data_IF_072232935332
#
_entry.id   IF_072232935332
#
_cell.length_a   1.000
_cell.length_b   1.000
_cell.length_c   1.000
_cell.angle_alpha   90.00
_cell.angle_beta   90.00
_cell.angle_gamma   90.00
#
_symmetry.space_group_name_H-M   'P 1'
#
loop_
_entity.id
_entity.type
_entity.pdbx_description
1 polymer ?
#
# COMPACT_ATOMS: atom_id res chain seq x y z
N UNK A 1 -5.40 12.71 -22.30
CA UNK A 1 -5.91 13.03 -21.21
C UNK A 1 -5.06 12.08 -19.70
N UNK A 2 -5.00 11.20 -20.31
CA UNK A 2 -4.21 9.84 -18.75
C UNK A 2 -2.68 10.42 -19.10
N UNK A 3 -1.98 10.54 -19.79
CA UNK A 3 -0.68 10.75 -19.92
C UNK A 3 -0.24 12.15 -19.67
N UNK A 4 -1.17 13.36 -20.01
CA UNK A 4 -0.88 14.55 -19.37
C UNK A 4 -1.00 14.35 -18.09
N UNK A 5 -1.71 13.58 -17.53
CA UNK A 5 -2.21 13.80 -15.99
C UNK A 5 -1.19 13.05 -15.35
N UNK A 6 -0.68 12.11 -15.51
CA UNK A 6 0.28 11.59 -15.21
C UNK A 6 1.41 12.39 -15.48
N UNK A 7 1.75 13.03 -16.59
CA UNK A 7 3.21 14.32 -16.51
C UNK A 7 3.48 15.59 -15.64
N UNK A 8 1.72 16.21 -15.25
CA UNK A 8 1.33 17.10 -14.27
C UNK A 8 1.91 16.41 -13.13
N UNK A 9 1.50 15.11 -12.54
CA UNK A 9 1.68 14.43 -11.29
C UNK A 9 3.20 14.55 -11.10
N UNK A 10 3.98 14.04 -11.76
CA UNK A 10 5.30 14.09 -12.07
C UNK A 10 5.68 15.41 -11.94
N UNK A 11 5.60 16.39 -12.63
CA UNK A 11 6.03 17.87 -12.21
C UNK A 11 5.48 18.19 -10.95
N UNK A 12 4.66 18.08 -10.51
CA UNK A 12 4.35 18.37 -8.84
C UNK A 12 5.30 17.78 -7.66
N UNK A 13 6.06 16.66 -8.12
CA UNK A 13 6.91 16.19 -7.21
C UNK A 13 8.00 17.38 -6.98
N UNK A 14 8.15 18.80 -7.36
CA UNK A 14 9.12 19.55 -7.17
C UNK A 14 8.29 20.52 -5.93
N UNK A 15 7.17 20.46 -5.85
CA UNK A 15 5.96 21.42 -4.77
C UNK A 15 6.75 20.88 -3.07
N UNK A 16 7.10 22.00 -2.35
CA UNK A 16 7.05 21.55 -1.03
C UNK A 16 6.04 20.96 -0.14
N UNK A 17 4.77 20.95 -0.66
CA UNK A 17 3.63 20.37 0.00
C UNK A 17 3.71 19.49 -0.66
N UNK A 18 3.44 18.86 -1.89
CA UNK A 18 3.48 17.77 -2.16
C UNK A 18 4.71 16.31 -1.95
N UNK A 19 5.52 17.27 -1.48
CA UNK A 19 7.27 16.49 -1.57
C UNK A 19 6.77 15.80 0.33
N UNK A 20 6.19 16.77 0.80
CA UNK A 20 6.47 16.68 2.45
C UNK A 20 5.30 15.45 2.58
N UNK A 21 4.30 15.37 1.96
CA UNK A 21 3.64 14.06 1.70
C UNK A 21 4.28 13.05 1.74
N UNK A 22 5.43 13.06 0.18
CA UNK A 22 5.68 11.83 -0.25
C UNK A 22 6.71 11.56 0.98
N UNK A 23 7.22 12.10 1.35
CA UNK A 23 8.58 12.30 2.47
C UNK A 23 8.17 11.40 4.05
N UNK A 24 7.01 11.82 4.43
CA UNK A 24 5.86 11.60 5.35
C UNK A 24 5.67 10.13 5.28
N UNK A 25 5.02 9.81 3.93
CA UNK A 25 4.79 8.04 3.56
C UNK A 25 6.05 7.47 3.37
N UNK A 26 7.06 8.01 3.22
CA UNK A 26 8.74 7.16 2.89
C UNK A 26 8.78 6.84 3.92
N UNK A 27 8.51 8.03 5.46
CA UNK A 27 9.17 7.60 6.46
C UNK A 27 8.33 6.87 7.34
N UNK A 28 6.85 7.20 7.70
CA UNK A 28 5.62 5.96 7.95
C UNK A 28 6.25 4.29 7.50
N UNK A 29 6.56 4.19 6.13
CA UNK A 29 6.82 3.18 5.73
C UNK A 29 8.12 2.49 6.24
N UNK A 30 9.52 3.43 6.53
CA UNK A 30 10.85 2.64 6.86
C UNK A 30 10.17 2.76 8.19
N UNK A 31 9.29 3.52 9.24
CA UNK A 31 9.14 3.55 10.42
C UNK A 31 8.49 1.94 10.39
N UNK A 32 7.34 2.31 9.94
CA UNK A 32 6.72 0.36 10.04
C UNK A 32 7.56 -0.28 9.64
N UNK A 33 8.20 -0.80 8.78
CA UNK A 33 9.51 -1.91 8.55
C UNK A 33 10.26 -1.98 9.51
N UNK A 34 11.17 -0.95 10.34
CA UNK A 34 12.03 -1.24 11.15
C UNK A 34 10.91 -1.30 12.51
N UNK A 35 10.23 -0.95 12.75
CA UNK A 35 9.17 -1.36 13.92
C UNK A 35 8.72 -3.08 14.09
N UNK A 36 8.29 -3.20 12.78
CA UNK A 36 7.32 -4.86 12.88
C UNK A 36 9.03 -5.39 12.90
N UNK A 37 10.06 -5.57 12.63
CA UNK A 37 11.04 -5.68 12.41
C UNK A 37 12.11 -6.01 13.67
N UNK A 38 11.45 -5.13 14.49
CA UNK A 38 12.15 -4.92 15.69
C UNK A 38 11.32 -5.35 16.87
N UNK A 39 10.06 -5.82 16.63
CA UNK A 39 8.86 -6.51 17.22
C UNK A 39 9.36 -8.01 16.93
N UNK A 40 9.30 -8.30 15.92
CA UNK A 40 9.41 -9.66 15.66
C UNK A 40 10.98 -10.42 15.99
N UNK A 41 12.01 -9.51 16.15
CA UNK A 41 12.87 -9.55 16.64
C UNK A 41 13.27 -9.87 18.15
N UNK A 42 12.50 -9.16 18.91
CA UNK A 42 12.43 -9.25 20.42
C UNK A 42 11.72 -9.96 20.54
N UNK A 43 10.36 -10.59 19.85
CA UNK A 43 9.26 -11.92 19.72
C UNK A 43 10.25 -12.67 19.97
N UNK A 44 11.18 -12.97 18.89
CA UNK A 44 11.61 -14.15 19.07
C UNK A 44 13.28 -14.64 19.94
N UNK A 45 13.27 -13.48 20.24
CA UNK A 45 14.48 -13.28 21.57
C UNK A 45 13.94 -13.99 23.31
N UNK A 46 12.29 -13.71 23.35
CA UNK A 46 11.63 -13.85 24.17
C UNK A 46 11.19 -15.68 24.20
N UNK A 47 11.03 -15.92 23.05
CA UNK A 47 10.37 -17.38 22.43
C UNK A 47 11.82 -18.34 22.55
N UNK A 48 12.92 -18.18 21.96
CA UNK A 48 14.10 -18.93 21.78
C UNK A 48 15.19 -19.01 22.58
N UNK A 49 15.92 -19.93 22.78
CA UNK A 49 17.14 -19.59 23.37
C UNK A 49 18.29 -18.86 22.25
N UNK A 50 19.09 -18.26 22.77
CA UNK A 50 20.13 -17.21 21.96
C UNK A 50 20.87 -18.09 20.74
N UNK A 51 21.13 -19.45 21.32
CA UNK A 51 21.70 -20.11 20.46
C UNK A 51 21.01 -21.41 20.27
N UNK A 52 21.03 -21.58 19.44
CA UNK A 52 20.08 -23.65 19.20
C UNK A 52 20.97 -24.49 18.14
N UNK A 53 21.24 -25.40 18.33
CA UNK A 53 22.03 -26.50 17.36
C UNK A 53 20.70 -26.92 16.14
N UNK A 54 21.04 -26.19 15.07
CA UNK A 54 20.26 -27.67 14.25
C UNK A 54 20.98 -28.52 13.41
N UNK A 55 20.54 -29.61 13.31
CA UNK A 55 21.01 -30.63 12.94
C UNK A 55 21.50 -30.38 11.29
N UNK A 56 22.98 -30.51 11.02
CA UNK A 56 23.29 -30.29 9.39
C UNK A 56 23.90 -29.07 9.31
N UNK A 57 23.20 -27.81 9.84
CA UNK A 57 23.40 -26.83 9.97
C UNK A 57 24.64 -26.44 10.72
N UNK A 58 24.45 -26.86 12.28
CA UNK A 58 25.55 -26.36 13.41
C UNK A 58 24.57 -25.75 14.29
N UNK A 59 25.57 -24.81 15.34
CA UNK A 59 25.39 -24.07 16.08
C UNK A 59 25.06 -22.75 15.70
N UNK A 60 23.00 -22.09 15.70
CA UNK A 60 22.93 -21.23 14.97
C UNK A 60 22.88 -19.93 15.83
N UNK A 61 23.67 -19.02 16.42
CA UNK A 61 23.04 -18.05 17.49
C UNK A 61 22.46 -16.93 16.71
N UNK A 62 21.22 -16.58 17.26
CA UNK A 62 19.85 -15.76 16.47
C UNK A 62 20.66 -14.27 15.89
N UNK A 63 21.88 -14.04 16.80
CA UNK A 63 22.04 -12.46 16.86
C UNK A 63 23.28 -12.64 15.56
N UNK A 64 23.63 -13.62 15.48
CA UNK A 64 24.75 -13.84 14.39
C UNK A 64 23.97 -13.69 12.71
N UNK A 65 22.66 -14.72 12.96
CA UNK A 65 20.99 -15.10 12.32
C UNK A 65 20.83 -13.45 11.72
N UNK A 66 21.05 -12.69 12.11
CA UNK A 66 20.64 -10.93 11.92
C UNK A 66 21.18 -10.43 11.39
N UNK A 67 23.17 -10.94 10.94
CA UNK A 67 23.57 -10.65 10.39
C UNK A 67 24.26 -11.27 9.51
N UNK A 68 23.76 -12.27 9.30
CA UNK A 68 23.48 -13.50 8.01
C UNK A 68 22.67 -12.93 6.74
N UNK A 69 22.45 -13.69 5.76
CA UNK A 69 21.54 -13.48 5.06
C UNK A 69 19.86 -13.82 5.22
N UNK A 70 19.54 -14.38 6.66
CA UNK A 70 18.64 -14.79 7.24
C UNK A 70 17.58 -13.27 7.42
N UNK A 71 18.53 -12.35 7.74
CA UNK A 71 17.81 -10.80 8.19
C UNK A 71 17.36 -10.53 6.74
N UNK A 72 18.41 -10.19 5.83
CA UNK A 72 17.71 -9.85 4.48
C UNK A 72 16.56 -10.53 3.98
N UNK A 73 16.56 -11.94 4.13
CA UNK A 73 15.12 -12.25 3.97
C UNK A 73 14.32 -11.99 4.62
N UNK A 74 14.00 -12.00 5.89
CA UNK A 74 12.94 -11.79 6.51
C UNK A 74 12.67 -10.12 7.09
N UNK A 75 13.39 -9.15 6.12
CA UNK A 75 12.97 -8.09 5.55
C UNK A 75 12.66 -8.14 4.55
N UNK A 76 12.91 -9.19 3.60
CA UNK A 76 12.16 -8.67 2.44
C UNK A 76 10.55 -9.20 2.74
N UNK A 77 10.39 -10.66 3.63
CA UNK A 77 9.14 -11.28 3.70
C UNK A 77 8.35 -10.04 4.29
N UNK A 78 9.08 -8.95 5.10
CA UNK A 78 8.43 -8.52 6.18
C UNK A 78 7.86 -7.28 5.22
N UNK A 79 8.52 -6.71 4.39
CA UNK A 79 8.38 -5.21 3.34
C UNK A 79 6.92 -6.11 2.43
N UNK A 80 7.00 -6.89 2.05
CA UNK A 80 5.93 -7.49 1.41
C UNK A 80 4.55 -7.94 2.00
N UNK A 81 4.53 -8.05 3.09
CA UNK A 81 3.68 -8.55 3.99
C UNK A 81 3.15 -6.79 5.05
N UNK A 82 4.21 -5.75 5.42
CA UNK A 82 3.94 -4.63 5.55
C UNK A 82 3.15 -3.26 4.22
N UNK A 83 3.12 -3.67 3.03
CA UNK A 83 2.57 -3.42 2.06
C UNK A 83 1.18 -3.28 2.31
N UNK A 84 0.47 -4.42 3.06
CA UNK A 84 -1.05 -4.01 2.78
C UNK A 84 -1.38 -2.72 4.63
N UNK A 85 -0.96 -3.45 5.53
CA UNK A 85 -0.88 -2.02 6.88
C UNK A 85 -0.11 -0.52 6.43
N UNK A 86 0.85 -0.88 5.90
CA UNK A 86 1.48 0.86 5.01
C UNK A 86 0.37 1.45 4.28
N UNK A 87 -0.45 0.15 3.01
CA UNK A 87 -1.18 1.34 2.30
C UNK A 87 -2.51 1.85 2.67
N UNK A 88 -2.93 0.88 4.01
CA UNK A 88 -4.18 1.31 4.76
C UNK A 88 -3.57 2.53 6.03
N UNK A 89 -2.57 2.87 5.86
CA UNK A 89 -2.61 4.02 6.93
C UNK A 89 -1.86 5.40 5.80
N UNK A 90 -1.46 4.88 4.72
CA UNK A 90 -1.45 5.70 4.10
C UNK A 90 -2.37 6.54 3.69
N UNK A 91 -3.37 5.47 2.66
CA UNK A 91 -4.66 6.25 2.80
C UNK A 91 -6.03 6.36 3.63
N UNK A 92 -5.61 6.44 5.02
CA UNK A 92 -6.00 6.90 6.25
C UNK A 92 -5.58 8.50 6.33
N UNK A 93 -4.18 8.73 6.66
CA UNK A 93 -3.45 9.48 7.20
C UNK A 93 -3.45 10.93 5.93
N UNK A 94 -2.78 10.44 4.65
CA UNK A 94 -2.67 11.26 3.56
C UNK A 94 -2.89 11.70 2.60
N UNK A 95 -4.03 10.87 2.38
CA UNK A 95 -4.67 11.06 1.01
C UNK A 95 -4.99 12.50 0.92
N UNK A 96 -6.33 13.06 1.82
CA UNK A 96 -7.02 14.00 1.51
C UNK A 96 -5.82 14.94 1.54
N UNK A 97 -4.93 14.82 2.09
CA UNK A 97 -3.92 16.52 1.97
C UNK A 97 -3.17 16.58 0.64
N UNK A 98 -3.19 14.66 -0.20
CA UNK A 98 -2.39 14.79 -1.38
C UNK A 98 -3.50 15.31 -2.49
N UNK A 99 -4.68 15.22 -2.13
CA UNK A 99 -5.90 15.27 -3.01
C UNK A 99 -5.72 17.21 -2.69
N UNK A 100 -6.00 17.39 -1.73
CA UNK A 100 -5.79 19.08 -1.38
C UNK A 100 -4.58 19.49 -2.10
N UNK A 101 -4.02 19.23 -2.03
CA UNK A 101 -2.63 19.72 -2.44
C UNK A 101 -2.57 19.65 -4.50
N UNK A 102 -3.15 19.01 -4.84
CA UNK A 102 -3.40 19.03 -6.19
C UNK A 102 -4.46 19.71 -6.67
N UNK A 103 -5.97 19.77 -5.91
CA UNK A 103 -6.77 20.96 -6.28
C UNK A 103 -6.19 22.02 -5.92
N UNK A 104 -5.64 22.68 -4.79
CA UNK A 104 -5.05 23.96 -4.74
C UNK A 104 -4.21 23.99 -6.00
N UNK A 105 -3.53 23.55 -6.41
CA UNK A 105 -2.50 23.94 -7.60
C UNK A 105 -3.27 24.08 -9.20
N UNK A 106 -3.67 22.80 -9.38
CA UNK A 106 -4.17 22.53 -10.59
C UNK A 106 -5.85 22.75 -10.72
N UNK A 107 -6.35 23.20 -9.69
CA UNK A 107 -7.72 23.32 -9.59
C UNK A 107 -8.41 24.03 -8.58
N UNK A 108 -7.69 25.31 -8.78
CA UNK A 108 -7.87 26.52 -7.44
C UNK A 108 -9.03 27.35 -7.64
N UNK A 109 -10.16 26.80 -8.68
CA UNK A 109 -11.76 27.24 -8.72
C UNK A 109 -12.74 26.37 -7.82
N UNK A 110 -12.45 25.62 -7.23
CA UNK A 110 -13.32 24.35 -6.84
C UNK A 110 -13.66 24.65 -5.30
N UNK A 111 -14.97 24.65 -5.03
CA UNK A 111 -15.08 24.82 -3.92
C UNK A 111 -14.90 24.04 -2.36
N UNK A 112 -14.47 24.02 -1.50
CA UNK A 112 -14.08 23.29 -0.59
C UNK A 112 -14.54 22.33 -0.30
N UNK A 113 -14.29 20.65 -0.22
CA UNK A 113 -14.90 19.09 -0.23
C UNK A 113 -15.47 19.60 0.68
N UNK A 114 -17.41 18.58 0.07
CA UNK A 114 -17.73 18.28 1.30
C UNK A 114 -17.55 16.91 2.07
N UNK A 115 -18.14 17.33 3.12
CA UNK A 115 -17.90 16.20 4.20
C UNK A 115 -19.24 14.47 3.58
N UNK A 116 -18.08 13.37 3.68
CA UNK A 116 -18.87 12.03 3.04
C UNK A 116 -19.34 11.77 4.23
N UNK A 117 -20.63 11.16 4.25
CA UNK A 117 -21.04 10.69 5.14
C UNK A 117 -21.07 9.35 5.49
N UNK A 118 -20.94 8.52 6.90
CA UNK A 118 -20.35 7.29 7.22
C UNK A 118 -21.15 6.23 6.27
N UNK A 119 -22.41 6.53 6.36
CA UNK A 119 -23.41 5.59 5.45
C UNK A 119 -23.27 5.28 3.90
N UNK A 120 -22.54 6.32 3.64
CA UNK A 120 -22.28 6.49 1.81
C UNK A 120 -21.26 5.82 1.71
N UNK A 121 -20.43 5.95 2.66
CA UNK A 121 -18.88 5.01 2.77
C UNK A 121 -19.13 3.37 2.87
N UNK A 122 -20.47 3.41 3.43
CA UNK A 122 -20.33 1.50 3.91
C UNK A 122 -20.95 1.11 2.63
N UNK A 123 -22.05 1.67 1.93
CA UNK A 123 -22.59 1.01 1.18
C UNK A 123 -21.66 0.60 -0.38
N UNK A 124 -20.46 2.07 -0.64
CA UNK A 124 -20.09 1.97 -1.32
C UNK A 124 -18.66 0.74 -1.37
N UNK A 125 -18.38 0.63 0.09
CA UNK A 125 -17.51 -0.41 0.04
C UNK A 125 -17.91 -1.98 0.59
N UNK A 126 -19.34 -2.46 0.49
CA UNK A 126 -20.20 -3.40 -0.39
C UNK A 126 -20.46 -3.36 -1.63
N UNK A 127 -20.43 -2.42 -2.56
CA UNK A 127 -20.56 -2.53 -3.62
C UNK A 127 -19.16 -3.10 -4.70
N UNK A 128 -18.28 -2.29 -4.19
CA UNK A 128 -16.84 -2.66 -4.21
C UNK A 128 -16.39 -3.68 -4.15
N UNK A 129 -16.55 -4.37 -3.01
CA UNK A 129 -16.34 -5.54 -2.33
C UNK A 129 -17.31 -6.84 -3.26
N UNK A 130 -18.40 -6.70 -3.66
CA UNK A 130 -18.98 -7.80 -4.45
C UNK A 130 -18.48 -7.38 -6.33
N UNK A 131 -17.89 -6.15 -6.47
CA UNK A 131 -16.97 -6.18 -7.60
C UNK A 131 -15.74 -7.03 -7.95
N UNK A 132 -14.95 -6.69 -6.41
CA UNK A 132 -13.85 -7.46 -6.41
C UNK A 132 -13.57 -8.89 -6.63
N UNK A 133 -14.95 -9.69 -5.57
CA UNK A 133 -14.77 -10.61 -5.60
C UNK A 133 -15.11 -11.31 -6.92
N UNK A 134 -16.46 -10.63 -7.99
CA UNK A 134 -17.06 -11.28 -8.78
C UNK A 134 -15.84 -11.70 -10.20
N UNK A 135 -15.17 -10.11 -10.10
CA UNK A 135 -14.01 -10.22 -11.15
C UNK A 135 -12.76 -10.80 -10.75
N UNK A 136 -12.66 -11.60 -9.09
CA UNK A 136 -11.65 -12.73 -8.77
C UNK A 136 -12.34 -14.12 -9.33
N UNK A 137 -13.10 -14.22 -9.06
CA UNK A 137 -14.05 -15.71 -9.45
C UNK A 137 -13.76 -15.43 -11.30
N UNK A 138 -14.23 -14.38 -11.54
CA UNK A 138 -14.35 -14.58 -13.41
C UNK A 138 -12.46 -14.56 -13.44
N UNK A 139 -11.62 -13.85 -13.19
CA UNK A 139 -10.11 -14.79 -13.43
C UNK A 139 -9.59 -15.70 -12.74
N UNK A 140 -10.25 -16.23 -11.88
CA UNK A 140 -9.66 -17.56 -11.22
C UNK A 140 -9.93 -18.79 -12.51
N UNK A 141 -10.78 -18.75 -13.33
CA UNK A 141 -10.88 -19.40 -14.72
C UNK A 141 -10.51 -19.06 -15.84
N UNK A 142 -9.75 -18.03 -16.06
CA UNK A 142 -8.72 -17.89 -16.80
C UNK A 142 -7.44 -17.69 -16.35
N UNK A 143 -6.99 -17.68 -15.22
CA UNK A 143 -5.72 -18.18 -14.92
C UNK A 143 -5.02 -19.45 -14.86
N UNK A 144 -6.19 -20.31 -15.61
CA UNK A 144 -5.57 -21.75 -15.99
C UNK A 144 -5.05 -21.38 -17.50
N UNK A 145 -5.17 -20.31 -18.10
CA UNK A 145 -5.08 -20.00 -19.72
C UNK A 145 -3.80 -19.30 -19.11
N UNK A 146 -2.79 -19.39 -20.66
CA UNK A 146 -1.76 -18.32 -20.90
C UNK A 146 -1.88 -17.01 -21.15
N UNK A 147 -3.15 -16.83 -20.83
CA UNK A 147 -3.69 -15.19 -20.42
C UNK A 147 -3.31 -14.59 -19.35
N UNK A 148 -3.20 -15.75 -18.26
CA UNK A 148 -3.07 -15.15 -16.64
C UNK A 148 -2.65 -14.34 -16.68
N UNK A 149 -1.30 -13.81 -17.43
CA UNK A 149 -0.26 -12.67 -17.07
C UNK A 149 -1.55 -11.24 -17.87
N UNK A 150 -1.82 -11.36 -18.39
CA UNK A 150 -2.26 -10.26 -19.39
C UNK A 150 -3.81 -9.90 -17.99
N UNK A 151 -4.35 -11.18 -17.87
CA UNK A 151 -5.51 -10.78 -16.98
C UNK A 151 -5.34 -10.50 -15.71
N UNK A 152 -4.17 -10.87 -14.71
CA UNK A 152 -3.63 -10.51 -13.99
C UNK A 152 -3.56 -8.78 -13.88
N UNK A 153 -2.32 -8.70 -14.46
CA UNK A 153 -1.99 -7.54 -14.70
C UNK A 153 -3.66 -6.34 -14.77
N UNK A 154 -4.20 -6.69 -15.97
CA UNK A 154 -5.30 -6.16 -16.46
C UNK A 154 -6.53 -5.47 -15.50
N UNK A 155 -6.72 -6.65 -14.63
CA UNK A 155 -7.75 -6.61 -14.03
C UNK A 155 -7.14 -5.96 -12.58
N UNK A 156 -6.28 -6.31 -12.01
CA UNK A 156 -5.52 -5.68 -10.68
C UNK A 156 -5.35 -3.98 -11.45
N UNK A 157 -4.69 -3.57 -12.49
CA UNK A 157 -4.89 -2.12 -13.04
C UNK A 157 -6.63 -1.68 -12.93
N UNK A 158 -7.18 -2.49 -13.80
CA UNK A 158 -8.83 -1.81 -13.39
C UNK A 158 -9.18 -1.60 -12.29
N UNK A 159 -8.98 -2.62 -11.36
CA UNK A 159 -9.13 -2.52 -9.62
C UNK A 159 -8.90 -1.17 -9.22
N UNK A 160 -7.64 -0.75 -9.07
CA UNK A 160 -6.97 -0.06 -8.84
C UNK A 160 -7.09 1.56 -9.08
N UNK A 161 -7.41 1.26 -10.52
CA UNK A 161 -7.58 2.71 -11.33
C UNK A 161 -9.19 3.10 -10.75
N UNK A 162 -9.73 2.07 -11.07
CA UNK A 162 -11.33 2.15 -10.64
C UNK A 162 -11.31 2.95 -8.82
N UNK A 163 -10.63 2.37 -8.18
CA UNK A 163 -10.69 2.94 -6.65
C UNK A 163 -10.15 4.34 -6.39
N UNK A 164 -9.06 4.46 -6.86
CA UNK A 164 -8.51 5.85 -6.90
C UNK A 164 -9.40 6.54 -7.64
N UNK A 165 -9.75 6.71 -8.53
CA UNK A 165 -10.83 7.13 -9.18
C UNK A 165 -12.32 7.76 -8.90
N UNK A 166 -13.01 6.39 -8.04
CA UNK A 166 -14.20 6.80 -6.91
C UNK A 166 -13.31 7.21 -5.99
N UNK A 167 -12.49 7.48 -5.60
CA UNK A 167 -12.03 8.40 -4.04
C UNK A 167 -12.25 9.58 -4.10
N UNK A 168 -11.77 10.18 -5.52
CA UNK A 168 -11.70 11.80 -5.74
C UNK A 168 -13.34 12.11 -6.15
N UNK A 169 -13.89 10.91 -6.72
CA UNK A 169 -15.42 11.11 -7.05
C UNK A 169 -16.43 11.48 -6.20
N UNK A 170 -16.23 10.32 -4.98
CA UNK A 170 -16.67 10.93 -3.88
C UNK A 170 -16.59 11.95 -3.08
N UNK A 171 -15.67 12.25 -3.15
CA UNK A 171 -14.68 14.24 -2.85
C UNK A 171 -15.90 14.72 -3.77
N UNK A 172 -16.59 14.77 -5.17
CA UNK A 172 -16.43 15.96 -5.68
C UNK A 172 -18.01 15.47 -5.93
N UNK A 173 -18.52 14.34 -6.79
CA UNK A 173 -19.67 13.82 -6.95
C UNK A 173 -20.71 13.34 -5.98
N UNK A 174 -20.00 13.22 -4.80
CA UNK A 174 -21.11 12.76 -3.64
C UNK A 174 -21.84 13.98 -3.20
#
# INVERSE_FOLDING_TARGET
MIPASFLAALGQLGDPRFRWVLIQGVGLTLLLLFGAYFVVFQGVRWLMPDCFGLPWVGEVCFVEALLSWGSVVLMLILSVFLMVPVASAFTGIFLDDVADAVEERHYSHLPPAPHIALSDNLRESLSFLGVIVLANIAALVLYFTPLAPFVFYGLNGFLLGREYFRMIAVRRLG
#
